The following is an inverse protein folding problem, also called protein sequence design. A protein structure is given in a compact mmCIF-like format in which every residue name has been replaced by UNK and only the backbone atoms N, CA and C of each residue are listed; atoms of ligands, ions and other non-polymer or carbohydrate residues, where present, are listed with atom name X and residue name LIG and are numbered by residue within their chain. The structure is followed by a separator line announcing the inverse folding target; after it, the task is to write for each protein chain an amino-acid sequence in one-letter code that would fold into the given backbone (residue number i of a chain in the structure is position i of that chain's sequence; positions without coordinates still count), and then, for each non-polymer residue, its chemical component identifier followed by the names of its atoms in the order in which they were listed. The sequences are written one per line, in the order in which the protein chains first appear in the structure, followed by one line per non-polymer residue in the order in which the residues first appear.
data_IF_293506940284
#
_entry.id   IF_293506940284
#
_cell.length_a   1.000
_cell.length_b   1.000
_cell.length_c   1.000
_cell.angle_alpha   90.00
_cell.angle_beta   90.00
_cell.angle_gamma   90.00
#
_symmetry.space_group_name_H-M   'P 1'
#
loop_
_entity.id
_entity.type
_entity.pdbx_description
1 polymer ?
#
# COMPACT_ATOMS: atom_id res chain seq x y z
N UNK A 1 24.39 9.41 -10.63
CA UNK A 1 24.32 7.99 -11.19
C UNK A 1 25.05 6.75 -10.59
N UNK A 2 26.44 7.31 -9.71
CA UNK A 2 27.50 6.43 -8.97
C UNK A 2 26.97 5.67 -7.93
N UNK A 3 25.30 6.43 -7.10
CA UNK A 3 25.11 5.70 -6.10
C UNK A 3 23.81 4.79 -6.29
N UNK A 4 23.46 4.83 -7.97
CA UNK A 4 22.09 3.93 -8.75
C UNK A 4 23.13 2.66 -8.90
N UNK A 5 24.35 2.88 -9.42
CA UNK A 5 25.02 1.19 -9.45
C UNK A 5 25.57 1.17 -8.34
N UNK A 6 25.71 1.47 -7.01
CA UNK A 6 26.39 0.91 -6.01
C UNK A 6 25.54 0.80 -5.51
N UNK A 7 23.91 0.67 -5.31
CA UNK A 7 22.96 0.43 -4.60
C UNK A 7 22.05 -0.76 -5.35
N UNK A 8 22.49 -0.74 -7.14
CA UNK A 8 21.82 -2.11 -7.65
C UNK A 8 22.92 -3.18 -7.10
N UNK A 9 24.03 -3.14 -7.27
CA UNK A 9 25.15 -3.88 -6.87
C UNK A 9 25.27 -4.39 -5.24
N UNK A 10 25.06 -3.51 -4.36
CA UNK A 10 25.05 -4.15 -3.12
C UNK A 10 23.37 -5.02 -3.13
N UNK A 11 22.22 -4.52 -3.64
CA UNK A 11 21.04 -5.23 -3.67
C UNK A 11 21.95 -6.64 -4.25
N UNK A 12 22.32 -6.87 -5.63
CA UNK A 12 22.58 -8.50 -6.06
C UNK A 12 23.53 -9.00 -4.91
N UNK A 13 24.37 -8.42 -4.61
CA UNK A 13 25.46 -9.31 -3.52
C UNK A 13 25.08 -9.86 -2.19
N UNK A 14 23.80 -8.70 -1.48
CA UNK A 14 23.51 -9.49 -0.12
C UNK A 14 22.00 -10.21 -0.57
N UNK A 15 21.10 -9.63 -1.67
CA UNK A 15 19.61 -10.46 -1.93
C UNK A 15 20.06 -11.58 -2.44
N UNK A 16 21.09 -11.74 -3.73
CA UNK A 16 20.91 -12.75 -4.22
C UNK A 16 22.34 -13.53 -3.83
N UNK A 17 23.13 -13.57 -4.61
CA UNK A 17 24.49 -13.79 -4.53
C UNK A 17 24.94 -14.33 -2.93
N UNK A 18 24.74 -13.45 -2.09
CA UNK A 18 25.00 -14.39 -0.77
C UNK A 18 23.69 -14.85 0.05
N UNK A 19 22.59 -15.13 -1.24
CA UNK A 19 21.56 -16.32 -0.73
C UNK A 19 21.57 -17.34 -1.19
N UNK A 20 21.83 -18.58 -0.78
CA UNK A 20 22.41 -19.82 -1.74
C UNK A 20 20.34 -20.73 -1.96
N UNK A 21 19.21 -19.95 -1.47
CA UNK A 21 17.89 -20.52 -2.04
C UNK A 21 17.45 -19.09 -2.61
N UNK A 22 18.04 -18.07 -2.95
CA UNK A 22 17.38 -17.41 -3.94
C UNK A 22 17.04 -18.29 -5.68
N UNK A 23 15.92 -17.83 -6.02
CA UNK A 23 15.76 -18.30 -7.19
C UNK A 23 16.77 -17.25 -7.91
N UNK A 24 16.96 -16.17 -8.00
CA UNK A 24 17.87 -15.72 -8.98
C UNK A 24 19.14 -16.18 -8.83
N UNK A 25 19.49 -16.42 -8.08
CA UNK A 25 20.95 -17.23 -7.94
C UNK A 25 20.80 -18.50 -9.26
N UNK A 26 19.96 -19.16 -8.94
CA UNK A 26 20.05 -20.23 -10.07
C UNK A 26 20.11 -19.93 -11.09
N UNK A 27 19.19 -18.34 -11.27
CA UNK A 27 18.82 -18.16 -12.89
C UNK A 27 20.49 -17.49 -13.33
N UNK A 28 21.27 -17.21 -12.33
CA UNK A 28 22.23 -16.59 -12.83
C UNK A 28 23.48 -17.37 -12.64
N UNK A 29 23.39 -18.35 -11.86
CA UNK A 29 24.42 -20.08 -12.29
C UNK A 29 23.97 -20.71 -13.47
N UNK A 30 22.77 -20.94 -13.99
CA UNK A 30 22.13 -20.79 -15.51
C UNK A 30 22.81 -20.53 -16.52
N UNK A 31 22.84 -19.29 -16.29
CA UNK A 31 23.38 -18.29 -16.98
C UNK A 31 25.01 -17.69 -17.44
N UNK A 32 25.65 -18.67 -16.49
CA UNK A 32 27.10 -18.91 -16.28
C UNK A 32 27.76 -17.35 -15.81
N UNK A 33 26.74 -16.43 -14.89
CA UNK A 33 27.01 -15.25 -14.62
C UNK A 33 27.56 -15.14 -13.32
N UNK A 34 28.26 -14.49 -12.89
CA UNK A 34 28.92 -14.31 -11.39
C UNK A 34 28.77 -12.91 -11.17
N UNK A 35 29.33 -12.63 -9.43
CA UNK A 35 28.72 -11.31 -9.53
C UNK A 35 30.06 -10.31 -10.03
N UNK A 36 30.61 -10.93 -10.05
CA UNK A 36 32.02 -10.17 -10.86
C UNK A 36 31.79 -9.69 -12.47
N UNK A 37 31.03 -10.26 -12.81
CA UNK A 37 30.60 -10.45 -14.38
C UNK A 37 29.86 -9.03 -14.12
N UNK A 38 28.48 -9.13 -13.44
CA UNK A 38 27.50 -8.64 -13.04
C UNK A 38 28.34 -7.14 -12.71
N UNK A 39 28.89 -7.01 -11.94
CA UNK A 39 30.44 -5.78 -11.48
C UNK A 39 30.86 -5.41 -12.65
N UNK A 40 31.57 -5.69 -13.95
CA UNK A 40 31.93 -5.18 -15.04
C UNK A 40 30.83 -4.65 -15.98
N UNK A 41 29.69 -5.82 -16.47
CA UNK A 41 28.43 -4.87 -16.73
C UNK A 41 27.86 -3.90 -16.25
N UNK A 42 28.21 -3.67 -15.61
CA UNK A 42 27.31 -2.29 -14.43
C UNK A 42 28.73 -1.17 -14.96
N UNK A 43 29.41 -1.21 -14.77
CA UNK A 43 30.91 -0.79 -15.04
C UNK A 43 30.76 -0.26 -16.80
N UNK A 44 31.33 -1.10 -17.49
CA UNK A 44 30.94 -0.69 -18.80
C UNK A 44 29.39 -0.15 -19.51
N UNK A 45 28.34 -0.82 -18.85
CA UNK A 45 27.50 -0.31 -19.36
C UNK A 45 26.13 0.07 -19.08
N UNK A 46 26.62 0.77 -17.59
CA UNK A 46 25.63 1.22 -16.91
C UNK A 46 24.43 0.25 -16.00
N UNK A 47 23.67 0.61 -15.26
CA UNK A 47 22.74 -0.31 -14.49
C UNK A 47 21.30 -0.99 -15.79
N UNK A 48 20.80 0.26 -16.80
CA UNK A 48 20.06 -0.22 -17.59
C UNK A 48 20.97 -1.45 -19.09
N UNK A 49 22.04 -0.93 -19.23
CA UNK A 49 22.86 -2.37 -20.24
C UNK A 49 23.14 -3.14 -19.84
N UNK A 50 23.46 -3.54 -18.43
CA UNK A 50 23.47 -4.57 -17.69
C UNK A 50 21.96 -5.48 -17.61
N UNK A 51 21.07 -4.72 -16.96
CA UNK A 51 20.22 -5.46 -17.06
C UNK A 51 19.32 -6.12 -18.53
N UNK A 52 19.43 -4.97 -19.48
CA UNK A 52 19.56 -6.06 -20.77
C UNK A 52 20.35 -6.81 -20.85
N UNK A 53 20.99 -7.05 -21.10
CA UNK A 53 22.37 -8.15 -20.92
C UNK A 53 21.78 -9.40 -19.77
N UNK A 54 21.18 -8.86 -19.01
CA UNK A 54 21.09 -10.23 -18.11
C UNK A 54 19.94 -11.06 -18.64
N UNK A 55 18.92 -9.85 -19.17
CA UNK A 55 17.33 -10.44 -19.96
C UNK A 55 17.92 -11.21 -21.01
N UNK A 56 18.81 -10.83 -21.83
CA UNK A 56 19.11 -11.97 -23.16
C UNK A 56 19.86 -12.77 -22.59
N UNK A 57 20.33 -13.10 -21.64
CA UNK A 57 21.18 -14.18 -20.74
C UNK A 57 20.27 -15.20 -20.25
N UNK A 58 18.84 -14.79 -20.12
CA UNK A 58 17.89 -15.57 -19.35
C UNK A 58 17.56 -15.61 -17.86
N UNK A 59 18.16 -14.15 -17.51
CA UNK A 59 17.81 -14.14 -15.88
C UNK A 59 16.88 -13.10 -16.06
N UNK A 60 15.78 -14.02 -16.34
CA UNK A 60 14.23 -13.13 -16.01
C UNK A 60 12.74 -14.20 -15.23
N UNK A 61 12.31 -13.69 -15.18
CA UNK A 61 11.03 -14.14 -14.48
C UNK A 61 9.67 -13.95 -15.39
N UNK A 62 8.46 -14.75 -16.07
CA UNK A 62 7.01 -14.42 -15.94
C UNK A 62 6.52 -14.19 -14.63
N UNK A 63 5.00 -13.99 -15.11
CA UNK A 63 4.43 -13.49 -14.01
C UNK A 63 3.68 -14.48 -12.70
N UNK A 64 3.51 -15.76 -13.79
CA UNK A 64 3.19 -16.64 -13.62
C UNK A 64 4.61 -17.59 -12.71
N UNK A 65 5.81 -17.68 -12.98
CA UNK A 65 6.72 -18.01 -12.41
C UNK A 65 6.91 -17.60 -10.79
N UNK A 66 6.95 -16.05 -11.16
CA UNK A 66 7.08 -14.96 -9.69
C UNK A 66 6.44 -15.57 -8.96
N UNK A 67 5.04 -15.62 -9.12
CA UNK A 67 3.75 -16.25 -8.17
C UNK A 67 3.66 -17.83 -8.06
N UNK A 68 4.56 -18.69 -8.58
CA UNK A 68 4.90 -19.87 -7.68
C UNK A 68 3.86 -20.95 -8.57
N UNK A 69 2.79 -19.91 -9.44
CA UNK A 69 1.78 -21.19 -10.36
C UNK A 69 2.44 -22.36 -10.87
N UNK A 70 3.83 -21.78 -11.46
CA UNK A 70 4.87 -22.86 -12.22
C UNK A 70 5.69 -22.37 -12.13
N UNK A 71 6.62 -23.90 -12.52
CA UNK A 71 8.27 -23.83 -11.92
C UNK A 71 8.77 -22.97 -13.01
N UNK A 72 9.93 -21.98 -12.82
CA UNK A 72 10.59 -22.26 -13.79
C UNK A 72 11.39 -22.98 -14.73
N UNK A 73 11.15 -23.12 -15.97
CA UNK A 73 12.25 -23.93 -16.93
C UNK A 73 12.73 -23.16 -18.07
N UNK A 74 13.54 -23.26 -18.55
CA UNK A 74 14.90 -22.54 -18.81
C UNK A 74 15.46 -23.91 -19.51
N UNK A 75 16.72 -23.89 -20.72
CA UNK A 75 17.56 -24.94 -21.19
C UNK A 75 18.37 -25.43 -20.15
N UNK A 76 18.04 -26.71 -19.60
CA UNK A 76 19.02 -27.31 -18.64
C UNK A 76 18.64 -26.89 -17.41
N UNK A 77 17.65 -26.01 -17.15
CA UNK A 77 17.53 -25.73 -15.66
C UNK A 77 15.51 -25.80 -15.33
N UNK A 78 15.66 -26.58 -14.72
CA UNK A 78 14.05 -26.59 -13.64
C UNK A 78 14.28 -26.46 -12.56
N UNK A 79 13.62 -25.32 -12.11
CA UNK A 79 13.16 -24.70 -10.96
C UNK A 79 11.95 -24.86 -10.31
N UNK A 80 11.37 -25.39 -9.31
CA UNK A 80 9.96 -25.44 -7.83
C UNK A 80 9.86 -24.28 -7.34
N UNK A 81 9.40 -23.30 -7.77
CA UNK A 81 9.37 -22.18 -6.72
C UNK A 81 8.10 -21.89 -6.07
N UNK A 82 8.44 -21.24 -5.16
CA UNK A 82 6.94 -20.81 -4.17
C UNK A 82 7.09 -19.18 -4.42
N UNK A 83 5.85 -18.70 -4.02
CA UNK A 83 5.80 -16.86 -4.46
C UNK A 83 6.52 -16.28 -2.71
N UNK A 84 6.96 -17.30 -1.94
CA UNK A 84 7.58 -16.99 -1.16
C UNK A 84 9.07 -16.88 -1.32
N UNK A 85 9.79 -17.69 -2.19
CA UNK A 85 11.00 -17.12 -2.26
C UNK A 85 11.70 -16.14 -3.18
N UNK A 86 10.66 -15.20 -3.39
CA UNK A 86 10.89 -13.95 -4.07
C UNK A 86 11.12 -12.87 -2.97
N UNK A 87 10.47 -13.20 -1.80
CA UNK A 87 10.76 -12.19 -0.81
C UNK A 87 12.03 -11.87 -0.18
N UNK A 88 11.99 -10.36 -0.23
CA UNK A 88 13.19 -9.24 -0.33
C UNK A 88 14.03 -9.95 1.29
N UNK A 89 15.14 -10.62 1.03
CA UNK A 89 16.06 -11.00 2.50
C UNK A 89 16.47 -10.30 3.67
N UNK A 90 16.34 -8.73 2.86
CA UNK A 90 17.17 -7.72 3.44
C UNK A 90 16.22 -7.17 4.32
N UNK A 91 14.83 -7.21 3.68
CA UNK A 91 13.88 -6.79 4.62
C UNK A 91 13.84 -7.59 6.10
N UNK A 92 14.24 -6.67 6.98
CA UNK A 92 13.85 -7.53 8.50
C UNK A 92 11.95 -7.35 8.82
N UNK A 93 11.11 -8.07 8.82
CA UNK A 93 9.75 -8.12 8.72
C UNK A 93 9.74 -7.64 10.24
N UNK A 94 8.95 -6.30 10.62
CA UNK A 94 8.50 -5.94 11.94
C UNK A 94 6.91 -6.10 11.95
N UNK A 95 6.33 -6.64 10.47
CA UNK A 95 5.14 -7.09 10.18
C UNK A 95 4.85 -7.73 8.97
N UNK A 96 3.90 -8.77 9.16
CA UNK A 96 3.34 -9.31 7.87
C UNK A 96 1.44 -9.26 7.81
N UNK A 97 1.17 -8.97 6.71
CA UNK A 97 -0.23 -8.53 6.05
C UNK A 97 -0.66 -8.73 4.64
N UNK A 98 -1.62 -8.88 3.72
CA UNK A 98 -1.93 -9.27 2.69
C UNK A 98 -2.52 -8.17 2.24
N UNK A 99 -2.01 -8.68 0.50
CA UNK A 99 -2.66 -6.83 0.03
C UNK A 99 -3.53 -7.24 -0.95
N UNK A 100 -5.25 -6.85 -1.31
CA UNK A 100 -6.11 -7.27 -1.48
C UNK A 100 -6.37 -7.01 -2.91
N UNK A 101 -5.57 -7.16 -4.14
CA UNK A 101 -5.58 -7.68 -5.50
C UNK A 101 -7.18 -8.43 -5.93
N UNK A 102 -7.45 -7.41 -6.83
CA UNK A 102 -8.51 -7.71 -7.55
C UNK A 102 -8.71 -9.13 -8.00
N UNK A 103 -7.36 -9.64 -8.48
CA UNK A 103 -7.47 -11.03 -8.99
C UNK A 103 -5.74 -11.88 -9.16
N UNK A 104 -5.77 -12.30 -7.40
CA UNK A 104 -5.00 -13.38 -7.12
C UNK A 104 -4.91 -13.35 -6.00
N UNK A 105 -4.02 -14.17 -5.17
CA UNK A 105 -3.66 -14.72 -4.14
C UNK A 105 -3.21 -13.71 -3.57
N UNK A 106 -3.76 -12.92 -2.65
CA UNK A 106 -2.95 -12.11 -1.77
C UNK A 106 -1.51 -12.11 -1.51
N UNK A 107 -0.77 -11.42 -1.78
CA UNK A 107 0.96 -11.31 -1.27
C UNK A 107 0.80 -10.49 -0.01
N UNK A 108 1.81 -11.25 0.66
CA UNK A 108 2.66 -11.03 1.95
C UNK A 108 3.37 -10.00 1.90
N UNK A 109 2.62 -8.29 2.53
CA UNK A 109 3.52 -7.23 2.43
C UNK A 109 4.19 -7.05 3.85
N UNK A 110 5.81 -7.20 3.85
CA UNK A 110 6.50 -7.12 4.88
C UNK A 110 6.67 -5.69 5.12
N UNK A 111 6.18 -4.69 6.64
CA UNK A 111 6.01 -3.16 6.86
C UNK A 111 7.57 -3.13 7.30
N UNK A 112 8.26 -2.24 6.43
CA UNK A 112 9.42 -1.63 7.43
C UNK A 112 9.28 -0.23 7.70
N UNK A 113 9.54 0.23 8.73
CA UNK A 113 9.80 1.59 9.62
C UNK A 113 10.15 2.57 8.65
N UNK A 114 11.16 1.92 7.46
CA UNK A 114 12.25 3.01 7.56
C UNK A 114 11.24 3.50 5.89
N UNK A 115 10.86 2.16 5.20
CA UNK A 115 9.67 2.50 4.39
C UNK A 115 8.31 3.43 4.98
N UNK A 116 7.84 2.98 5.92
CA UNK A 116 6.83 3.60 6.69
C UNK A 116 7.00 5.15 7.07
N UNK A 117 8.43 5.24 7.45
CA UNK A 117 9.28 6.95 7.42
C UNK A 117 8.57 7.57 6.23
N UNK A 118 9.60 7.01 4.77
CA UNK A 118 9.35 7.63 3.47
C UNK A 118 8.04 7.81 3.04
N UNK A 119 6.99 6.29 3.42
CA UNK A 119 5.82 6.74 2.94
C UNK A 119 5.17 8.31 3.47
N UNK A 120 5.06 8.42 4.82
CA UNK A 120 4.72 9.30 5.86
C UNK A 120 5.16 10.66 5.42
N UNK A 121 6.42 10.86 4.79
CA UNK A 121 7.07 11.86 4.42
C UNK A 121 6.25 12.25 3.39
N UNK A 122 6.01 11.30 2.14
CA UNK A 122 5.51 11.40 0.90
C UNK A 122 4.30 12.17 1.49
N UNK A 123 3.25 11.25 1.88
CA UNK A 123 1.87 11.63 2.85
C UNK A 123 1.77 12.85 3.51
N UNK A 124 2.93 13.66 4.16
CA UNK A 124 2.82 14.97 4.32
C UNK A 124 2.71 15.67 3.29
N UNK A 125 3.65 15.69 2.18
CA UNK A 125 3.77 16.39 1.47
C UNK A 125 2.66 16.88 0.02
N UNK A 126 2.00 15.59 0.23
CA UNK A 126 0.72 15.41 -0.60
C UNK A 126 -0.39 16.27 0.49
N UNK A 127 -0.80 15.82 2.27
CA UNK A 127 -1.69 17.05 2.56
C UNK A 127 -1.19 18.02 2.36
N UNK A 128 0.15 19.25 2.53
CA UNK A 128 0.64 20.11 2.17
C UNK A 128 0.13 21.01 0.88
N UNK A 129 0.49 19.81 -0.15
CA UNK A 129 0.19 20.33 -1.27
C UNK A 129 -1.71 20.89 -1.61
N UNK A 130 -2.34 19.89 -0.77
CA UNK A 130 -3.70 20.25 -0.97
C UNK A 130 -4.48 21.36 0.50
N UNK A 131 -3.83 21.44 1.30
CA UNK A 131 -3.90 22.58 2.50
C UNK A 131 -4.59 21.77 3.73
N UNK A 132 -4.61 20.55 3.70
CA UNK A 132 -5.50 19.93 4.69
C UNK A 132 -4.49 19.25 5.73
N UNK A 133 -3.27 19.51 6.31
CA UNK A 133 -2.27 19.09 7.12
C UNK A 133 -3.17 19.14 8.73
N UNK A 134 -3.66 20.27 8.73
CA UNK A 134 -4.56 20.32 10.15
C UNK A 134 -5.77 20.50 10.00
N UNK A 135 -6.27 19.74 8.77
CA UNK A 135 -8.01 19.31 8.88
C UNK A 135 -8.45 18.13 9.27
N UNK A 136 -10.12 18.45 9.35
CA UNK A 136 -10.16 17.32 10.14
C UNK A 136 -10.00 16.16 9.01
N UNK A 137 -9.58 14.88 9.87
CA UNK A 137 -9.41 13.66 9.05
C UNK A 137 -9.53 12.50 9.58
N UNK A 138 -10.42 12.04 8.12
CA UNK A 138 -11.07 10.62 8.56
C UNK A 138 -10.71 9.54 7.50
N UNK A 139 -10.83 8.54 7.81
CA UNK A 139 -10.41 7.25 6.83
C UNK A 139 -11.59 6.30 6.55
N UNK A 140 -11.84 5.87 5.86
CA UNK A 140 -13.28 4.63 5.27
C UNK A 140 -12.85 3.42 4.54
N UNK A 141 -11.97 2.54 5.24
CA UNK A 141 -10.99 1.52 4.53
C UNK A 141 -11.38 0.55 5.75
N UNK A 142 -10.52 -0.66 5.40
CA UNK A 142 -10.65 -1.97 5.56
C UNK A 142 -9.98 -1.88 7.13
N UNK A 143 -9.74 -2.93 7.87
CA UNK A 143 -8.55 -3.31 8.98
C UNK A 143 -7.92 -4.59 8.15
N UNK A 144 -7.01 -5.05 8.85
CA UNK A 144 -6.18 -6.80 8.81
C UNK A 144 -7.73 -7.39 8.37
N UNK A 145 -7.48 -8.41 7.23
CA UNK A 145 -5.99 -8.62 6.94
C UNK A 145 -5.85 -7.67 5.39
N UNK A 146 -6.76 -6.81 4.77
CA UNK A 146 -6.22 -5.47 4.41
C UNK A 146 -5.36 -4.38 5.43
N UNK A 147 -3.93 -4.38 4.87
CA UNK A 147 -3.10 -3.54 5.36
C UNK A 147 -3.62 -2.12 5.39
N UNK A 148 -4.23 -1.50 4.21
CA UNK A 148 -4.36 -0.59 3.65
C UNK A 148 -4.76 0.82 4.85
N UNK A 149 -6.02 0.43 5.65
CA UNK A 149 -6.33 0.75 7.11
C UNK A 149 -5.17 1.65 8.15
N UNK A 150 -4.52 -0.01 8.52
CA UNK A 150 -3.60 0.19 9.57
C UNK A 150 -2.14 1.48 8.90
N UNK A 151 -1.37 0.80 7.89
CA UNK A 151 -0.81 1.50 7.35
C UNK A 151 -0.80 2.93 7.56
N UNK A 152 -1.56 3.35 7.18
CA UNK A 152 -2.55 4.95 6.72
C UNK A 152 -2.51 5.36 8.55
N UNK A 153 -2.96 4.91 9.15
CA UNK A 153 -3.04 5.29 10.65
C UNK A 153 -1.56 5.44 11.36
N UNK A 154 -0.71 4.19 10.94
CA UNK A 154 0.26 4.44 11.67
C UNK A 154 1.27 5.47 11.09
N UNK A 155 1.33 5.92 9.66
CA UNK A 155 1.95 6.73 8.49
C UNK A 155 1.45 8.76 9.54
N UNK A 156 0.28 8.65 9.91
CA UNK A 156 -0.15 9.57 10.24
C UNK A 156 -0.13 9.96 11.93
N UNK A 157 -0.11 8.77 12.91
CA UNK A 157 0.73 9.16 14.13
C UNK A 157 2.06 9.65 13.82
N UNK A 158 2.67 8.91 13.04
CA UNK A 158 4.38 9.30 12.74
C UNK A 158 4.41 10.88 12.42
N UNK A 159 3.48 11.21 11.35
CA UNK A 159 3.71 12.35 11.16
C UNK A 159 3.58 13.29 12.63
N UNK A 160 2.43 13.12 13.26
CA UNK A 160 1.87 13.95 14.63
C UNK A 160 0.32 14.22 14.21
N UNK A 161 0.37 14.01 13.00
CA UNK A 161 -1.37 14.08 12.28
C UNK A 161 -2.42 13.39 13.62
N UNK A 162 -3.56 14.38 13.54
CA UNK A 162 -4.66 13.51 14.22
C UNK A 162 -5.59 12.96 12.91
N UNK A 163 -5.94 11.99 12.96
CA UNK A 163 -6.88 11.16 12.48
C UNK A 163 -8.16 11.18 13.48
N UNK A 164 -9.10 11.83 12.87
CA UNK A 164 -10.23 12.18 14.02
C UNK A 164 -11.32 10.62 13.98
N UNK A 165 -11.59 10.03 12.39
CA UNK A 165 -12.56 8.84 12.39
C UNK A 165 -11.50 8.22 11.30
N UNK A 166 -11.94 6.86 12.34
CA UNK A 166 -11.40 5.36 11.13
C UNK A 166 -13.10 4.90 10.74
N UNK A 167 -13.75 5.05 9.79
CA UNK A 167 -14.69 3.87 9.47
C UNK A 167 -14.16 2.68 8.93
N UNK A 168 -14.72 1.29 9.08
CA UNK A 168 -14.71 0.19 8.56
C UNK A 168 -15.80 -0.02 7.74
N UNK A 169 -15.46 -1.00 6.21
CA UNK A 169 -16.38 -1.29 5.29
C UNK A 169 -16.73 -2.98 5.95
N UNK A 170 -15.81 -3.22 6.80
CA UNK A 170 -15.89 -4.97 6.82
C UNK A 170 -15.53 -4.97 8.29
N UNK A 171 -16.54 -5.91 9.11
CA UNK A 171 -16.25 -6.04 10.52
C UNK A 171 -15.45 -7.10 10.96
N UNK A 172 -14.60 -6.16 11.49
CA UNK A 172 -13.41 -7.24 12.64
C UNK A 172 -13.62 -8.18 13.17
N UNK A 173 -13.47 -9.11 12.48
CA UNK A 173 -14.29 -10.42 13.19
C UNK A 173 -13.11 -11.00 14.32
N UNK A 174 -13.65 -11.60 15.17
CA UNK A 174 -12.26 -13.00 15.75
C UNK A 174 -13.37 -13.75 15.52
N UNK A 175 -12.57 -15.15 14.88
CA UNK A 175 -12.35 -16.23 14.35
C UNK A 175 -11.64 -16.97 13.48
N UNK A 176 -11.52 -18.14 12.96
CA UNK A 176 -10.68 -19.20 12.67
C UNK A 176 -9.60 -18.52 12.11
N UNK A 177 -9.08 -18.95 10.94
CA UNK A 177 -7.21 -18.16 10.72
C UNK A 177 -7.71 -16.83 10.66
N UNK A 178 -8.43 -16.02 10.80
CA UNK A 178 -8.01 -14.89 11.31
C UNK A 178 -8.00 -14.26 12.61
N UNK A 179 -8.06 -14.77 13.63
CA UNK A 179 -7.67 -14.51 15.03
C UNK A 179 -6.40 -13.99 15.23
N UNK A 180 -4.85 -14.26 14.29
CA UNK A 180 -3.95 -13.44 14.26
C UNK A 180 -4.38 -11.91 14.22
N UNK A 181 -4.88 -11.80 13.00
CA UNK A 181 -5.21 -10.45 12.79
C UNK A 181 -6.20 -9.20 13.63
N UNK A 182 -7.20 -10.32 14.14
CA UNK A 182 -7.85 -9.85 14.88
C UNK A 182 -7.02 -9.43 16.26
N UNK A 183 -5.91 -9.83 16.68
CA UNK A 183 -5.40 -9.83 17.85
C UNK A 183 -4.20 -8.38 17.41
N UNK A 184 -3.33 -8.64 16.56
CA UNK A 184 -2.49 -7.69 15.87
C UNK A 184 -3.34 -6.26 15.54
N UNK A 185 -4.43 -6.12 15.24
CA UNK A 185 -5.27 -5.42 14.87
C UNK A 185 -5.75 -4.26 16.69
N UNK A 186 -5.81 -5.13 17.27
CA UNK A 186 -6.12 -4.59 18.76
C UNK A 186 -5.49 -4.26 19.49
N UNK A 187 -3.54 -5.28 19.23
CA UNK A 187 -2.76 -4.52 19.89
C UNK A 187 -1.99 -3.35 19.34
N UNK A 188 -1.97 -3.34 17.83
CA UNK A 188 -1.63 -2.01 17.34
C UNK A 188 -2.67 -0.56 17.76
N UNK A 189 -3.87 -1.24 17.60
CA UNK A 189 -4.96 0.39 18.29
C UNK A 189 -4.70 0.40 19.69
N UNK A 190 -4.64 -0.56 20.41
CA UNK A 190 -3.93 -0.36 21.80
C UNK A 190 -2.49 0.10 22.02
N UNK A 191 -1.58 0.25 20.83
CA UNK A 191 -0.51 1.00 20.52
C UNK A 191 -0.33 2.35 20.66
N UNK A 192 -1.35 2.89 20.16
CA UNK A 192 -1.51 4.02 19.18
C UNK A 192 -2.69 5.17 20.73
N UNK A 193 -2.80 4.20 21.44
CA UNK A 193 -3.17 5.02 23.04
C UNK A 193 -1.96 5.15 23.90
N UNK A 194 -1.09 4.63 23.56
CA UNK A 194 0.49 4.64 24.53
C UNK A 194 1.22 6.13 23.99
N UNK A 195 0.91 5.81 22.59
CA UNK A 195 1.47 7.00 21.67
C UNK A 195 0.77 8.20 21.31
N UNK A 196 0.37 8.66 22.21
CA UNK A 196 -0.54 10.07 22.62
C UNK A 196 -1.62 10.31 21.61
N UNK A 197 -2.07 9.50 20.60
CA UNK A 197 -3.29 9.51 20.11
C UNK A 197 -4.39 9.33 20.77
N UNK A 198 -5.57 10.26 20.62
CA UNK A 198 -6.95 10.19 20.98
C UNK A 198 -7.47 8.50 20.43
N UNK A 199 -7.77 8.28 20.93
CA UNK A 199 -8.67 6.39 20.91
C UNK A 199 -9.36 6.48 19.29
N UNK A 200 -8.37 6.39 18.77
CA UNK A 200 -9.02 5.76 17.33
C UNK A 200 -9.63 4.38 17.33
N UNK A 201 -10.68 4.57 17.66
CA UNK A 201 -11.20 3.19 17.94
C UNK A 201 -12.03 2.75 16.46
N UNK A 202 -11.80 1.78 15.20
CA UNK A 202 -12.24 1.97 13.97
C UNK A 202 -13.52 1.22 14.37
N UNK A 203 -14.83 2.31 13.40
CA UNK A 203 -16.04 2.19 13.40
C UNK A 203 -16.88 1.27 12.32
N UNK A 204 -17.28 0.01 12.69
CA UNK A 204 -17.77 -0.79 11.70
C UNK A 204 -19.00 0.17 11.30
N UNK A 205 -18.55 0.28 10.07
CA UNK A 205 -19.61 1.24 9.13
C UNK A 205 -19.95 0.85 7.25
N UNK A 206 -20.46 -0.59 7.09
CA UNK A 206 -20.84 -1.20 6.34
C UNK A 206 -21.36 0.01 4.84
N UNK A 207 -21.15 -0.60 4.06
CA UNK A 207 -21.00 0.19 2.54
C UNK A 207 -22.66 1.08 2.21
N UNK A 208 -23.87 0.49 3.17
CA UNK A 208 -24.95 0.58 2.39
C UNK A 208 -25.27 2.05 3.85
N UNK A 209 -24.62 1.77 4.86
CA UNK A 209 -24.49 3.10 6.02
C UNK A 209 -23.42 3.87 5.61
N UNK A 210 -23.03 4.24 4.09
CA UNK A 210 -22.81 5.59 3.78
C UNK A 210 -22.76 7.14 4.26
N UNK A 211 -24.68 7.15 4.52
CA UNK A 211 -25.02 8.10 5.55
C UNK A 211 -24.68 8.60 6.60
N UNK A 212 -24.03 7.18 7.35
CA UNK A 212 -22.97 7.63 8.43
C UNK A 212 -21.54 8.65 8.72
N UNK A 213 -20.77 8.51 7.78
CA UNK A 213 -19.91 9.52 7.03
C UNK A 213 -20.28 10.14 6.31
N UNK A 214 -21.31 10.70 5.56
CA UNK A 214 -21.78 11.68 5.17
C UNK A 214 -22.58 12.58 6.20
N UNK A 215 -22.88 12.20 7.51
CA UNK A 215 -23.09 13.15 8.50
C UNK A 215 -22.02 13.45 9.14
N UNK A 216 -21.00 13.03 9.36
CA UNK A 216 -19.74 13.14 10.17
C UNK A 216 -19.31 14.22 8.79
N UNK A 217 -18.83 14.67 7.84
CA UNK A 217 -18.62 15.11 7.32
C UNK A 217 -19.61 16.75 7.18
N UNK A 218 -20.46 16.50 6.94
CA UNK A 218 -21.30 17.57 7.43
C UNK A 218 -21.21 18.15 8.75
N UNK A 219 -21.07 17.69 9.34
CA UNK A 219 -20.75 18.38 11.04
C UNK A 219 -19.08 18.91 10.68
N UNK A 220 -18.68 18.31 10.49
CA UNK A 220 -16.95 19.32 10.13
C UNK A 220 -17.43 20.60 9.42
N UNK A 221 -18.27 20.10 8.11
CA UNK A 221 -17.86 21.60 7.42
C UNK A 221 -18.75 22.85 7.77
N UNK A 222 -20.20 22.10 8.73
CA UNK A 222 -20.66 23.35 9.94
C UNK A 222 -19.80 23.97 10.53
N UNK A 223 -18.77 23.17 11.31
CA UNK A 223 -17.33 23.81 12.43
C UNK A 223 -16.97 24.81 11.30
N UNK A 224 -16.76 24.74 10.02
CA UNK A 224 -16.11 25.92 9.07
C UNK A 224 -15.16 24.95 8.66
N UNK A 225 -14.74 23.86 9.06
CA UNK A 225 -13.50 22.99 8.74
C UNK A 225 -13.89 22.04 7.80
N UNK A 226 -14.23 21.61 6.72
CA UNK A 226 -13.78 20.64 5.96
C UNK A 226 -12.92 19.53 5.79
N UNK A 227 -13.85 18.37 6.03
CA UNK A 227 -12.65 17.27 5.82
C UNK A 227 -12.02 16.73 4.76
N UNK A 228 -10.71 15.62 5.27
CA UNK A 228 -10.16 15.09 4.16
C UNK A 228 -10.88 13.57 5.01
N UNK A 229 -11.30 12.74 3.58
CA UNK A 229 -11.47 11.30 4.13
C UNK A 229 -11.02 10.34 2.81
N UNK A 230 -10.04 9.63 2.82
CA UNK A 230 -9.26 8.68 2.65
C UNK A 230 -9.85 7.56 2.36
N UNK A 231 -10.48 6.92 1.40
CA UNK A 231 -11.89 5.49 0.51
C UNK A 231 -11.70 4.82 -1.05
N UNK A 232 -12.15 4.30 -1.09
CA UNK A 232 -12.53 3.68 -1.77
C UNK A 232 -13.49 5.21 -2.93
N UNK A 233 -13.14 4.81 -4.79
CA UNK A 233 -13.86 5.57 -5.13
C UNK A 233 -15.69 5.50 -5.42
N UNK A 234 -15.44 4.16 -5.80
CA UNK A 234 -17.16 4.21 -5.37
C UNK A 234 -17.98 3.99 -3.78
N UNK A 235 -16.83 3.87 -3.07
CA UNK A 235 -17.58 4.65 -1.74
C UNK A 235 -17.46 5.71 -1.59
N UNK A 236 -16.82 6.93 -2.01
CA UNK A 236 -16.87 8.09 -2.05
C UNK A 236 -17.93 8.89 -2.97
N UNK A 237 -18.23 8.37 -3.77
CA UNK A 237 -19.35 8.77 -4.64
C UNK A 237 -20.88 7.77 -3.81
N UNK A 238 -20.94 6.62 -2.82
CA UNK A 238 -22.07 6.49 -1.78
C UNK A 238 -22.18 7.67 -0.66
N UNK A 239 -21.40 7.93 -0.57
CA UNK A 239 -21.22 9.37 0.71
C UNK A 239 -21.80 10.56 -0.18
N UNK A 240 -21.57 10.90 -1.43
CA UNK A 240 -22.40 11.90 -2.04
C UNK A 240 -23.74 12.14 -2.36
N UNK A 241 -24.13 10.35 -2.14
CA UNK A 241 -25.06 10.06 -2.82
C UNK A 241 -25.89 10.33 -1.45
N UNK A 242 -25.73 9.59 -0.71
CA UNK A 242 -26.02 9.84 1.07
C UNK A 242 -26.30 10.97 1.20
N UNK A 243 -25.65 11.89 0.83
CA UNK A 243 -25.27 13.33 1.20
C UNK A 243 -26.60 14.08 0.87
N UNK A 244 -26.60 13.83 -0.60
CA UNK A 244 -27.82 14.38 -1.56
C UNK A 244 -29.08 14.01 -1.06
N UNK A 245 -29.21 12.68 -1.03
CA UNK A 245 -30.68 12.27 -0.51
C UNK A 245 -30.78 12.76 1.08
N UNK A 246 -30.12 12.85 1.73
CA UNK A 246 -30.07 13.28 2.94
C UNK A 246 -30.58 15.04 3.44
N UNK A 247 -30.07 15.74 2.21
CA UNK A 247 -29.84 17.25 2.19
C UNK A 247 -28.76 17.77 3.33
N UNK A 248 -27.56 17.15 3.15
CA UNK A 248 -26.51 17.03 3.76
C UNK A 248 -25.80 17.66 3.33
N UNK A 249 -25.12 19.21 3.62
CA UNK A 249 -23.92 20.03 3.14
C UNK A 249 -22.75 19.49 3.39
N UNK A 250 -21.89 18.90 2.61
CA UNK A 250 -20.63 18.41 1.86
C UNK A 250 -19.58 18.82 1.96
N UNK A 251 -19.98 20.43 1.55
CA UNK A 251 -19.18 21.28 0.78
C UNK A 251 -17.87 21.08 1.06
N UNK A 252 -16.62 21.45 0.06
CA UNK A 252 -15.22 21.60 0.29
C UNK A 252 -14.74 19.95 0.83
N UNK A 253 -15.25 19.46 0.85
CA UNK A 253 -14.69 18.15 1.68
C UNK A 253 -13.55 17.68 0.46
N UNK A 254 -12.31 16.79 0.68
CA UNK A 254 -11.40 16.60 0.06
C UNK A 254 -11.56 15.03 -0.11
N UNK A 255 -11.60 14.50 -1.03
CA UNK A 255 -11.92 13.13 -0.87
C UNK A 255 -10.55 12.50 -1.69
N UNK A 256 -9.83 11.77 -0.71
CA UNK A 256 -8.39 10.96 -1.57
C UNK A 256 -9.09 9.13 -1.86
N UNK A 257 -9.80 9.01 -3.00
CA UNK A 257 -9.42 7.83 -3.50
C UNK A 257 -8.68 6.81 -4.19
N UNK A 258 -8.49 5.00 -3.99
CA UNK A 258 -7.87 4.34 -4.58
C UNK A 258 -8.00 3.03 -4.13
N UNK A 259 -7.98 2.19 -4.79
CA UNK A 259 -7.94 0.91 -5.05
C UNK A 259 -9.69 0.40 -6.08
N UNK A 260 -9.56 1.49 -6.67
CA UNK A 260 -10.31 1.11 -7.95
C UNK A 260 -10.11 2.19 -8.76
N UNK A 261 -10.36 2.07 -9.96
CA UNK A 261 -10.48 3.26 -10.88
C UNK A 261 -11.57 4.43 -10.82
N UNK A 262 -11.06 5.44 -11.04
CA UNK A 262 -11.48 7.05 -10.96
C UNK A 262 -12.14 7.49 -12.02
N UNK A 263 -13.41 6.91 -12.38
CA UNK A 263 -14.16 7.04 -13.82
C UNK A 263 -14.82 8.39 -13.69
N UNK A 264 -14.39 9.14 -15.18
CA UNK A 264 -15.46 10.52 -15.31
C UNK A 264 -16.34 10.71 -14.75
N UNK A 265 -17.33 9.57 -14.62
CA UNK A 265 -18.64 9.32 -14.42
C UNK A 265 -18.85 9.90 -12.82
N UNK A 266 -17.76 9.22 -11.79
CA UNK A 266 -17.51 8.99 -10.26
C UNK A 266 -16.82 10.24 -9.70
N UNK A 267 -16.01 11.11 -10.88
CA UNK A 267 -15.41 12.72 -10.85
C UNK A 267 -16.54 13.79 -10.81
N UNK A 268 -17.67 13.43 -11.68
CA UNK A 268 -18.19 14.29 -11.62
C UNK A 268 -19.89 13.90 -10.29
N UNK A 269 -19.83 13.13 -9.99
CA UNK A 269 -20.60 12.94 -8.98
C UNK A 269 -20.15 13.62 -7.40
N UNK A 270 -18.37 13.41 -7.41
CA UNK A 270 -18.10 14.40 -5.90
C UNK A 270 -17.65 15.66 -6.23
N UNK A 271 -17.58 16.07 -7.56
CA UNK A 271 -17.79 17.81 -7.90
C UNK A 271 -18.95 18.20 -7.90
N UNK A 272 -20.29 17.98 -8.03
CA UNK A 272 -21.96 17.82 -7.99
C UNK A 272 -22.16 18.34 -6.59
N UNK A 273 -21.52 17.75 -5.96
CA UNK A 273 -21.56 17.47 -4.51
C UNK A 273 -20.81 18.75 -3.94
N UNK A 274 -20.31 19.89 -4.77
CA UNK A 274 -19.18 20.66 -4.13
C UNK A 274 -17.31 20.12 -3.37
N UNK A 275 -17.09 18.95 -3.50
CA UNK A 275 -16.31 18.01 -3.21
C UNK A 275 -15.03 18.16 -4.20
N UNK A 276 -13.54 17.93 -3.50
CA UNK A 276 -12.65 17.50 -4.15
C UNK A 276 -12.12 16.50 -4.43
N UNK A 277 -11.82 15.47 -5.16
CA UNK A 277 -11.15 14.29 -5.24
C UNK A 277 -9.79 14.36 -6.29
N UNK A 278 -8.89 13.37 -5.18
CA UNK A 278 -7.65 13.35 -5.53
C UNK A 278 -7.57 11.84 -5.96
N UNK A 279 -6.99 11.34 -6.85
CA UNK A 279 -6.50 9.65 -7.05
C UNK A 279 -5.15 9.65 -6.79
N UNK A 280 -4.91 8.49 -5.64
CA UNK A 280 -3.60 8.24 -5.47
C UNK A 280 -4.02 6.45 -5.75
N UNK A 281 -3.17 6.33 -7.23
CA UNK A 281 -2.39 5.09 -7.52
C UNK A 281 -1.13 5.17 -7.54
N UNK A 282 -0.92 4.11 -6.94
CA UNK A 282 0.37 3.25 -6.62
C UNK A 282 0.42 1.96 -7.63
N UNK A 283 1.11 1.99 -8.61
CA UNK A 283 1.30 0.90 -9.22
C UNK A 283 2.51 0.60 -8.47
N UNK A 284 2.83 0.08 -7.93
CA UNK A 284 4.54 -0.97 -7.47
C UNK A 284 4.50 -1.51 -8.50
#
# INVERSE_FOLDING_TARGET
MAARSQSFLNLLARGVFGQSQSPYRALFDAAGIDFLAVERLTRDHGVDGALERLYESGVWLKLEEFKGRRPIERSGLRLDVRAEDFDNPLVRPQFEGRTGGSRGTGRRLLLDLDLLTHDAACHYLHLQSFDFIDGPMAMWRPVPPDNSGVKKALMNARMGGRLDRWFTQSPIRAGGGQFKFFLFTWHTLAGFRFYGGERLVPEYTPIAQAGKVARWLAQQRERGRPAYLDTLASAAVRVCKAAAQSGLDIRGTLFRVGGEPLTPGKVRVIQESGCRVICHYSHV
#
